data_IF_887308287809
#
_entry.id   IF_887308287809
#
_cell.length_a   1.000
_cell.length_b   1.000
_cell.length_c   1.000
_cell.angle_alpha   90.00
_cell.angle_beta   90.00
_cell.angle_gamma   90.00
#
_symmetry.space_group_name_H-M   'P 1'
#
loop_
_entity.id
_entity.type
_entity.pdbx_description
1 polymer ?
#
# COMPACT_ATOMS: atom_id res chain seq x y z
N UNK A 1 20.79 -23.15 -6.17
CA UNK A 1 18.68 -23.44 -6.38
C UNK A 1 18.61 -24.16 -7.65
N UNK A 2 17.70 -25.17 -7.71
CA UNK A 2 17.08 -25.35 -8.58
C UNK A 2 16.81 -24.97 -9.43
N UNK A 3 15.76 -25.42 -10.98
CA UNK A 3 14.83 -24.72 -11.45
C UNK A 3 13.56 -23.95 -11.04
N UNK A 4 12.88 -25.67 -10.00
CA UNK A 4 12.03 -25.28 -9.75
C UNK A 4 11.86 -24.17 -8.89
N UNK A 5 12.90 -23.97 -7.68
CA UNK A 5 13.36 -23.12 -6.55
C UNK A 5 13.44 -21.65 -7.58
N UNK A 6 13.93 -21.49 -8.54
CA UNK A 6 13.93 -20.07 -9.25
C UNK A 6 12.64 -19.56 -9.78
N UNK A 7 11.50 -20.68 -9.92
CA UNK A 7 10.77 -20.35 -11.03
C UNK A 7 10.01 -19.88 -9.89
N UNK A 8 9.56 -20.90 -8.37
CA UNK A 8 8.84 -20.89 -7.37
C UNK A 8 9.32 -19.01 -6.62
N UNK A 9 10.38 -18.70 -7.12
CA UNK A 9 11.01 -17.43 -6.58
C UNK A 9 10.39 -16.23 -7.37
N UNK A 10 10.10 -16.43 -9.01
CA UNK A 10 10.08 -15.89 -9.62
C UNK A 10 8.53 -15.29 -9.78
N UNK A 11 8.13 -16.26 -8.92
CA UNK A 11 6.21 -16.15 -8.88
C UNK A 11 6.27 -15.71 -7.82
N UNK A 12 6.61 -15.58 -6.58
CA UNK A 12 6.45 -15.11 -5.22
C UNK A 12 6.95 -13.89 -5.50
N UNK A 13 7.73 -13.30 -6.03
CA UNK A 13 8.05 -11.81 -6.55
C UNK A 13 6.86 -11.10 -7.38
N UNK A 14 6.07 -12.09 -7.82
CA UNK A 14 5.18 -11.89 -8.91
C UNK A 14 3.60 -11.08 -7.93
N UNK A 15 3.47 -11.93 -7.47
CA UNK A 15 3.03 -12.01 -6.63
C UNK A 15 2.84 -11.44 -5.09
N UNK A 16 3.67 -10.91 -4.79
CA UNK A 16 4.46 -9.79 -3.65
C UNK A 16 3.96 -8.60 -4.79
N UNK A 17 4.67 -7.87 -6.04
CA UNK A 17 4.14 -6.96 -6.66
C UNK A 17 3.17 -6.96 -6.58
N UNK A 18 1.62 -8.19 -7.12
CA UNK A 18 1.02 -7.71 -7.40
C UNK A 18 -0.34 -7.18 -6.38
N UNK A 19 0.39 -7.42 -5.30
CA UNK A 19 -0.33 -7.62 -3.73
C UNK A 19 -0.13 -5.81 -3.82
N UNK A 20 0.76 -5.09 -3.76
CA UNK A 20 0.81 -3.50 -3.60
C UNK A 20 0.31 -3.12 -4.76
N UNK A 21 0.63 -3.44 -5.74
CA UNK A 21 -0.67 -3.13 -7.09
C UNK A 21 -2.15 -2.68 -6.47
N UNK A 22 -2.27 -3.83 -6.68
CA UNK A 22 -4.06 -4.35 -5.71
C UNK A 22 -4.08 -3.43 -4.43
N UNK A 23 -3.40 -2.99 -3.63
CA UNK A 23 -3.30 -2.06 -2.56
C UNK A 23 -3.55 -0.47 -3.21
N UNK A 24 -3.05 -0.13 -4.06
CA UNK A 24 -3.04 1.26 -4.96
C UNK A 24 -4.21 1.26 -5.43
N UNK A 25 -4.51 0.11 -5.93
CA UNK A 25 -5.74 0.49 -6.71
C UNK A 25 -7.42 0.43 -5.58
N UNK A 26 -7.04 -0.65 -4.83
CA UNK A 26 -8.41 -0.34 -3.80
C UNK A 26 -8.40 1.51 -3.38
N UNK A 27 -6.81 1.67 -3.17
CA UNK A 27 -7.12 3.01 -2.58
C UNK A 27 -7.38 4.03 -3.63
N UNK A 28 -7.12 3.60 -4.66
CA UNK A 28 -7.97 4.43 -5.75
C UNK A 28 -9.21 4.25 -5.76
N UNK A 29 -9.75 3.68 -5.84
CA UNK A 29 -11.49 3.24 -5.81
C UNK A 29 -12.06 3.70 -4.57
N UNK A 30 -10.94 4.23 -3.23
CA UNK A 30 -11.41 4.57 -2.49
C UNK A 30 -12.16 3.27 -0.80
N UNK A 31 -11.70 2.35 -1.26
CA UNK A 31 -12.23 0.76 -0.87
C UNK A 31 -11.62 0.47 0.32
N UNK A 32 -11.35 0.92 1.47
CA UNK A 32 -10.93 1.02 2.93
C UNK A 32 -11.10 -0.50 3.33
N UNK A 33 -12.28 -1.11 3.01
CA UNK A 33 -12.15 -2.47 3.69
C UNK A 33 -11.15 -3.69 2.69
N UNK A 34 -10.88 -3.29 0.99
CA UNK A 34 -10.39 -4.11 0.45
C UNK A 34 -8.49 -3.27 0.40
N UNK A 35 -8.24 -2.36 0.72
CA UNK A 35 -7.26 -1.88 1.33
C UNK A 35 -6.32 -2.56 2.41
N UNK A 36 -7.28 -3.27 3.03
CA UNK A 36 -6.93 -3.82 4.62
C UNK A 36 -6.98 -5.25 3.91
N UNK A 37 -7.18 -6.32 3.08
CA UNK A 37 -7.17 -7.60 2.90
C UNK A 37 -6.57 -8.10 2.56
N UNK A 38 -4.78 -7.29 2.28
CA UNK A 38 -4.24 -7.99 1.66
C UNK A 38 -3.00 -7.61 3.44
N UNK A 39 -3.63 -7.53 4.56
CA UNK A 39 -2.82 -7.05 5.52
C UNK A 39 -3.10 -8.43 6.61
N UNK A 40 -2.01 -8.69 7.43
CA UNK A 40 -2.53 -9.83 8.46
C UNK A 40 -3.27 -9.11 9.42
N UNK A 41 -4.14 -10.06 10.24
CA UNK A 41 -4.80 -9.51 11.65
C UNK A 41 -4.01 -8.77 12.39
N UNK A 42 -2.71 -8.68 12.54
CA UNK A 42 -1.80 -8.23 13.78
C UNK A 42 -0.52 -7.58 13.26
N UNK A 43 -1.26 -7.32 11.67
CA UNK A 43 -0.42 -6.21 10.68
C UNK A 43 0.06 -4.74 11.79
N UNK A 44 1.38 -4.25 10.96
CA UNK A 44 1.57 -2.96 11.52
C UNK A 44 1.61 -1.95 10.69
N UNK A 45 1.47 -0.59 10.50
CA UNK A 45 1.43 0.26 10.03
C UNK A 45 1.66 1.78 10.74
N UNK A 46 2.75 2.62 10.17
CA UNK A 46 3.53 3.78 10.37
C UNK A 46 3.62 4.63 8.95
N UNK A 47 2.96 5.53 9.41
CA UNK A 47 2.72 6.87 8.08
C UNK A 47 3.79 7.98 8.94
N UNK A 48 5.00 8.06 9.29
CA UNK A 48 6.05 8.82 9.83
C UNK A 48 6.09 9.19 11.18
N UNK A 49 7.09 9.93 11.64
CA UNK A 49 6.96 9.96 13.05
C UNK A 49 5.97 11.16 14.16
N UNK A 50 5.14 11.23 12.88
CA UNK A 50 4.26 12.19 13.51
C UNK A 50 3.00 11.59 13.82
N UNK A 51 2.45 10.46 13.44
CA UNK A 51 1.81 9.52 13.88
C UNK A 51 1.84 8.31 14.65
N UNK A 52 0.97 8.12 15.49
CA UNK A 52 1.27 6.78 16.07
C UNK A 52 1.44 5.55 15.14
N UNK A 53 1.61 4.09 15.39
CA UNK A 53 2.10 3.16 14.57
C UNK A 53 0.79 2.42 14.84
N UNK A 54 0.26 1.98 13.94
CA UNK A 54 -1.73 1.40 14.07
C UNK A 54 -1.23 0.29 14.11
N UNK A 55 -2.00 -0.61 15.24
CA UNK A 55 -1.84 -1.89 14.93
C UNK A 55 -2.94 -2.83 15.30
N UNK A 56 -3.01 -4.06 14.09
CA UNK A 56 -3.68 -4.70 13.65
C UNK A 56 -4.59 -4.00 12.78
N UNK A 57 -5.64 -5.21 11.92
CA UNK A 57 -6.20 -4.77 10.74
C UNK A 57 -7.29 -4.08 10.62
N UNK A 58 -7.90 -4.35 12.10
CA UNK A 58 -9.08 -3.66 12.25
C UNK A 58 -8.86 -2.53 12.77
N UNK A 59 -7.91 -1.48 13.70
CA UNK A 59 -7.51 -0.40 13.57
C UNK A 59 -6.72 0.46 12.60
N UNK A 60 -6.42 -0.69 11.50
CA UNK A 60 -5.84 0.14 10.40
C UNK A 60 -7.05 0.52 8.98
N UNK A 61 -8.01 -0.86 9.42
CA UNK A 61 -8.96 -0.15 8.24
C UNK A 61 -10.19 0.75 8.53
N UNK A 62 -10.04 1.67 10.21
CA UNK A 62 -11.03 2.81 10.62
C UNK A 62 -10.08 4.31 10.30
N UNK A 63 -8.73 3.77 10.21
CA UNK A 63 -7.54 4.69 9.88
C UNK A 63 -7.90 4.99 8.27
N UNK A 64 -7.81 3.94 7.54
CA UNK A 64 -8.11 4.46 6.09
C UNK A 64 -9.56 4.83 5.94
N UNK A 65 -10.56 4.52 6.38
CA UNK A 65 -12.05 4.94 6.59
C UNK A 65 -12.09 6.43 6.90
N UNK A 66 -11.37 6.63 7.79
CA UNK A 66 -11.07 8.32 8.33
C UNK A 66 -10.67 8.93 7.09
N UNK A 67 -9.28 8.68 7.04
CA UNK A 67 -8.16 9.47 5.82
C UNK A 67 -8.84 9.30 4.38
N UNK A 68 -10.13 8.11 3.88
CA UNK A 68 -10.48 8.86 2.68
C UNK A 68 -12.04 9.50 2.80
N UNK A 69 -12.50 9.54 3.94
CA UNK A 69 -14.28 9.97 4.20
C UNK A 69 -14.02 11.25 2.87
N UNK A 70 -12.98 12.23 2.47
CA UNK A 70 -13.28 13.66 2.32
C UNK A 70 -12.58 13.59 0.95
N UNK A 71 -11.82 12.42 0.22
CA UNK A 71 -11.72 11.84 -0.52
C UNK A 71 -12.37 11.79 -1.93
N UNK A 72 -12.57 12.57 -2.76
CA UNK A 72 -13.18 12.11 -3.93
C UNK A 72 -12.85 11.79 -5.49
N UNK A 73 -11.35 11.81 -5.64
CA UNK A 73 -10.29 11.46 -6.41
C UNK A 73 -9.23 11.41 -5.89
N UNK A 74 -8.58 10.21 -6.25
CA UNK A 74 -7.34 9.51 -6.10
C UNK A 74 -6.46 8.83 -7.19
N UNK A 75 -4.94 8.68 -6.93
CA UNK A 75 -3.78 8.09 -8.18
C UNK A 75 -3.39 8.26 -7.12
N UNK A 76 -2.79 6.71 -7.16
CA UNK A 76 -1.40 6.18 -6.56
C UNK A 76 -0.41 5.75 -7.71
N UNK A 77 0.62 5.87 -7.67
CA UNK A 77 1.72 5.59 -8.97
C UNK A 77 3.11 4.63 -8.08
N UNK A 78 3.23 3.28 -8.29
CA UNK A 78 4.57 3.21 -7.73
C UNK A 78 5.41 2.86 -8.48
N UNK A 79 6.93 2.76 -8.14
CA UNK A 79 8.18 2.39 -8.90
C UNK A 79 9.27 2.06 -8.05
N UNK A 80 10.19 1.90 -8.99
CA UNK A 80 11.74 1.06 -8.24
C UNK A 80 10.96 0.45 -7.19
N UNK A 81 10.75 -0.55 -7.27
CA UNK A 81 10.16 -2.25 -6.92
C UNK A 81 11.64 -2.78 -6.39
N UNK A 82 11.75 -3.05 -5.43
CA UNK A 82 13.08 -3.90 -4.90
C UNK A 82 12.23 -5.21 -4.28
N UNK A 83 12.20 -6.41 -3.77
CA UNK A 83 11.74 -7.39 -3.15
C UNK A 83 13.44 -7.94 -2.60
N UNK A 84 13.72 -7.86 -1.15
CA UNK A 84 14.41 -9.11 -0.82
C UNK A 84 13.77 -10.24 0.00
N UNK A 85 14.01 -11.19 -0.31
CA UNK A 85 13.87 -12.21 0.75
C UNK A 85 14.56 -13.04 1.58
N UNK A 86 14.09 -13.17 2.69
CA UNK A 86 14.63 -13.80 3.83
C UNK A 86 13.93 -15.15 4.48
N UNK A 87 14.55 -15.92 3.97
CA UNK A 87 13.89 -17.52 3.53
C UNK A 87 12.71 -17.50 2.44
N UNK A 88 11.87 -18.51 2.93
CA UNK A 88 10.97 -19.10 2.36
C UNK A 88 9.18 -18.19 2.46
N UNK A 89 9.44 -17.59 3.83
CA UNK A 89 8.61 -17.15 4.45
C UNK A 89 8.29 -15.75 4.62
N UNK A 90 9.13 -14.92 4.07
CA UNK A 90 9.49 -13.93 4.13
C UNK A 90 10.45 -13.02 3.30
N UNK A 91 9.51 -11.74 3.14
CA UNK A 91 10.24 -10.79 2.47
C UNK A 91 9.95 -9.43 2.44
N UNK A 92 10.78 -8.31 2.41
CA UNK A 92 10.94 -7.61 2.40
C UNK A 92 10.81 -6.41 1.24
N UNK A 93 9.80 -5.33 0.26
CA UNK A 93 9.64 -4.84 -0.58
C UNK A 93 9.76 -2.83 -0.29
N UNK A 94 10.37 -2.77 -0.42
CA UNK A 94 10.75 -1.04 -0.88
C UNK A 94 10.13 -0.67 -2.29
N UNK A 95 9.57 0.45 -2.41
CA UNK A 95 9.37 1.28 -3.66
C UNK A 95 9.45 2.78 -3.19
N UNK A 96 9.13 3.44 -4.41
CA UNK A 96 9.09 4.54 -4.32
C UNK A 96 7.51 4.99 -4.86
N UNK A 97 6.42 6.12 -4.17
CA UNK A 97 5.47 6.07 -4.19
C UNK A 97 5.05 8.09 -4.53
N UNK A 98 4.38 8.14 -5.75
CA UNK A 98 3.93 8.85 -6.14
C UNK A 98 2.05 8.86 -5.90
N UNK A 99 1.68 10.12 -5.01
CA UNK A 99 0.46 10.23 -5.23
C UNK A 99 -0.46 11.75 -5.20
N UNK A 100 -1.54 11.45 -5.98
CA UNK A 100 -2.37 12.77 -5.75
C UNK A 100 -3.91 12.69 -5.14
N UNK A 101 -4.61 13.61 -4.73
CA UNK A 101 -5.85 13.53 -4.03
C UNK A 101 -6.37 15.05 -3.91
N UNK A 102 -7.86 14.51 -4.25
CA UNK A 102 -8.58 15.60 -4.74
C UNK A 102 -9.44 15.86 -3.21
N UNK A 103 -9.78 16.63 -2.64
CA UNK A 103 -10.78 16.94 -1.38
C UNK A 103 -12.27 17.76 -1.42
N UNK A 104 -12.94 16.83 -1.04
CA UNK A 104 -14.51 17.43 -1.00
C UNK A 104 -14.16 18.53 -0.77
N UNK A 105 -15.33 19.24 -1.95
CA UNK A 105 -15.24 20.98 -1.81
C UNK A 105 -13.94 21.70 -1.65
N UNK A 106 -12.85 21.42 -2.45
CA UNK A 106 -11.74 21.79 -2.65
C UNK A 106 -12.08 21.96 -4.30
N UNK A 107 -11.01 22.90 -4.94
CA UNK A 107 -10.89 23.00 -6.26
C UNK A 107 -9.69 22.47 -6.61
N UNK A 108 -9.65 22.05 -7.90
CA UNK A 108 -8.29 21.37 -8.56
C UNK A 108 -7.22 22.11 -8.22
N UNK A 109 -7.35 23.15 -7.89
CA UNK A 109 -5.56 23.85 -8.05
C UNK A 109 -5.15 23.56 -6.34
N UNK A 110 -6.01 22.52 -5.56
CA UNK A 110 -5.63 22.41 -4.19
C UNK A 110 -5.35 21.05 -4.13
N UNK A 111 -5.10 20.48 -5.19
CA UNK A 111 -4.70 18.70 -4.95
C UNK A 111 -3.59 18.82 -4.19
N UNK A 112 -3.42 17.87 -3.50
CA UNK A 112 -2.46 17.27 -2.56
C UNK A 112 -1.98 16.44 -3.84
N UNK A 113 -0.27 16.52 -3.60
CA UNK A 113 0.48 15.83 -4.14
C UNK A 113 1.58 15.35 -3.43
N UNK A 114 1.75 13.93 -3.06
CA UNK A 114 2.88 13.22 -1.76
C UNK A 114 3.68 12.41 -2.92
N UNK A 115 4.62 12.33 -2.00
CA UNK A 115 6.33 11.70 -2.83
C UNK A 115 6.65 10.68 -1.38
N UNK A 116 6.53 9.57 -1.49
CA UNK A 116 6.89 8.92 -0.41
C UNK A 116 8.11 7.43 -1.02
N UNK A 117 8.89 6.57 -0.06
CA UNK A 117 9.94 6.13 0.12
C UNK A 117 9.08 4.51 0.76
#
# INVERSE_FOLDING_TARGET
>A
MSIEERLRRMEDRLAIQQRKIEYCRHADALDAERMVSIFTADCTASYGPHLPVISGRAALQDFYATALATVVASSHHISNIEIDFDGNDHADLRCHLYSWQRFAGHPEEQDRHRWAR
#
